data_IF_894808174525
#
_entry.id   IF_894808174525
#
_cell.length_a   1.000
_cell.length_b   1.000
_cell.length_c   1.000
_cell.angle_alpha   90.00
_cell.angle_beta   90.00
_cell.angle_gamma   90.00
#
_symmetry.space_group_name_H-M   'P 1'
#
loop_
_entity.id
_entity.type
_entity.pdbx_description
1 polymer ?
#
# COMPACT_ATOMS: atom_id res chain seq x y z
N UNK A 1 2.96 3.53 1.94
CA UNK A 1 3.53 4.50 1.18
C UNK A 1 3.16 3.80 -0.49
N UNK A 2 2.52 4.24 -1.45
CA UNK A 2 2.76 3.08 -2.94
C UNK A 2 4.24 3.14 -3.34
N UNK A 3 4.68 2.47 -4.02
CA UNK A 3 6.43 1.69 -4.12
C UNK A 3 7.07 1.74 -3.21
N UNK A 4 6.38 1.50 -2.13
CA UNK A 4 7.45 1.77 -0.43
C UNK A 4 7.42 0.23 -0.47
N UNK A 5 8.96 -0.76 0.14
CA UNK A 5 9.11 -1.46 0.63
C UNK A 5 10.45 -2.00 1.66
N UNK A 6 10.47 -2.89 2.33
CA UNK A 6 11.63 -2.91 3.28
C UNK A 6 12.50 -3.87 2.47
N UNK A 7 13.76 -3.63 2.25
CA UNK A 7 14.66 -4.35 2.19
C UNK A 7 15.07 -5.54 2.69
N UNK A 8 14.96 -6.55 2.47
CA UNK A 8 14.89 -7.69 3.57
C UNK A 8 16.46 -7.82 3.96
N UNK A 9 17.23 -8.00 3.43
CA UNK A 9 18.86 -7.90 3.77
C UNK A 9 19.49 -6.66 4.91
N UNK A 10 19.38 -5.12 4.21
CA UNK A 10 19.51 -4.25 5.17
C UNK A 10 18.98 -4.33 5.87
N UNK A 11 17.56 -4.44 6.42
CA UNK A 11 16.18 -4.16 6.72
C UNK A 11 15.86 -2.62 6.63
N UNK A 12 16.24 -2.06 5.64
CA UNK A 12 16.15 -0.71 5.13
C UNK A 12 15.12 0.00 4.43
N UNK A 13 14.16 1.00 4.89
CA UNK A 13 13.23 1.37 3.71
C UNK A 13 13.51 1.77 2.64
N UNK A 14 13.21 1.13 1.12
CA UNK A 14 13.19 1.65 -0.20
C UNK A 14 11.92 1.95 -0.73
N UNK A 15 12.02 2.72 -1.61
CA UNK A 15 10.89 3.59 -2.60
C UNK A 15 11.32 3.32 -3.64
N UNK A 16 10.66 2.73 -4.85
CA UNK A 16 10.46 2.40 -6.22
C UNK A 16 11.07 3.72 -7.11
N UNK A 17 11.99 4.24 -7.83
CA UNK A 17 11.64 5.18 -8.67
C UNK A 17 10.83 4.93 -9.50
N UNK A 18 10.17 6.14 -10.00
CA UNK A 18 9.08 6.67 -10.72
C UNK A 18 7.57 6.31 -10.22
N UNK A 19 6.87 6.63 -10.80
CA UNK A 19 5.41 6.94 -11.30
C UNK A 19 4.44 5.93 -11.41
N UNK A 20 5.15 4.58 -12.13
CA UNK A 20 4.65 3.50 -12.58
C UNK A 20 4.39 2.88 -11.49
N UNK A 21 3.42 2.16 -11.02
CA UNK A 21 3.28 1.67 -9.46
C UNK A 21 2.74 -0.51 -10.17
N UNK A 22 1.23 0.01 -10.64
CA UNK A 22 0.94 -1.20 -11.55
C UNK A 22 0.09 -1.05 -12.70
N UNK A 23 -0.12 -2.31 -13.36
CA UNK A 23 -0.93 -1.99 -14.51
C UNK A 23 -2.07 -2.11 -14.24
N UNK A 24 -3.22 -1.38 -14.72
CA UNK A 24 -4.87 -1.42 -14.54
C UNK A 24 -5.28 -2.40 -14.63
N UNK A 25 -5.02 -3.08 -15.86
CA UNK A 25 -5.95 -4.77 -16.12
C UNK A 25 -5.45 -5.42 -14.98
N UNK A 26 -4.40 -6.11 -15.19
CA UNK A 26 -3.74 -6.61 -14.19
C UNK A 26 -4.55 -6.25 -12.86
N UNK A 27 -4.71 -5.03 -12.15
CA UNK A 27 -5.46 -4.25 -11.05
C UNK A 27 -7.19 -4.81 -10.97
N UNK A 28 -7.67 -4.80 -12.29
CA UNK A 28 -8.97 -4.99 -12.30
C UNK A 28 -9.08 -6.60 -12.07
N UNK A 29 -8.18 -7.57 -12.63
CA UNK A 29 -8.03 -8.67 -12.76
C UNK A 29 -8.36 -9.17 -11.13
N UNK A 30 -6.98 -8.64 -10.43
CA UNK A 30 -6.64 -9.16 -9.05
C UNK A 30 -8.03 -8.44 -7.96
N UNK A 31 -8.55 -7.20 -8.26
CA UNK A 31 -9.88 -6.36 -8.08
C UNK A 31 -10.85 -7.57 -8.09
N UNK A 32 -11.26 -7.97 -8.90
CA UNK A 32 -12.58 -8.51 -9.27
C UNK A 32 -12.26 -9.94 -8.71
N UNK A 33 -11.07 -10.85 -8.32
CA UNK A 33 -10.91 -12.09 -7.97
C UNK A 33 -11.14 -11.91 -6.36
N UNK A 34 -10.63 -10.83 -5.98
CA UNK A 34 -10.80 -10.33 -4.53
C UNK A 34 -11.81 -10.02 -3.55
N UNK A 35 -12.43 -9.33 -4.58
CA UNK A 35 -13.94 -9.04 -4.06
C UNK A 35 -15.02 -10.11 -4.37
N UNK A 36 -14.90 -10.93 -5.11
CA UNK A 36 -16.14 -11.95 -5.73
C UNK A 36 -15.43 -13.36 -4.57
N UNK A 37 -14.18 -13.51 -4.09
CA UNK A 37 -13.97 -14.31 -3.22
C UNK A 37 -14.16 -13.99 -1.91
N UNK A 38 -13.79 -12.18 -1.44
CA UNK A 38 -14.86 -11.96 -0.40
C UNK A 38 -16.39 -11.87 -0.15
N UNK A 39 -17.27 -11.89 -1.46
CA UNK A 39 -18.28 -12.27 -1.22
C UNK A 39 -19.08 -13.70 -0.92
N UNK A 40 -17.90 -14.55 -1.69
CA UNK A 40 -18.83 -15.94 -1.33
C UNK A 40 -18.54 -16.12 -0.09
N UNK A 41 -17.29 -15.51 0.55
CA UNK A 41 -16.73 -15.99 1.59
C UNK A 41 -17.62 -15.50 3.26
N UNK A 42 -18.51 -14.43 2.69
CA UNK A 42 -19.32 -14.02 3.29
C UNK A 42 -20.95 -14.55 3.10
N UNK A 43 -21.31 -15.51 2.27
CA UNK A 43 -22.20 -15.60 1.96
C UNK A 43 -23.39 -14.53 1.12
N UNK A 44 -22.48 -13.96 0.47
CA UNK A 44 -23.43 -12.94 -0.38
C UNK A 44 -23.47 -13.53 -2.24
N UNK A 45 -24.70 -13.33 -2.68
CA UNK A 45 -24.97 -13.90 -3.67
C UNK A 45 -23.81 -12.82 -5.14
N UNK A 46 -23.42 -13.45 -5.83
CA UNK A 46 -22.80 -12.99 -6.92
C UNK A 46 -24.06 -13.22 -7.94
N UNK A 47 -24.26 -12.17 -8.71
CA UNK A 47 -24.81 -11.73 -9.91
C UNK A 47 -24.60 -12.71 -10.84
N UNK A 48 -25.97 -13.49 -11.15
CA UNK A 48 -25.66 -14.81 -12.55
C UNK A 48 -24.96 -14.32 -13.48
N UNK A 49 -25.32 -12.92 -13.99
CA UNK A 49 -24.63 -11.97 -15.01
C UNK A 49 -23.22 -11.70 -14.87
N UNK A 50 -22.27 -11.64 -13.71
CA UNK A 50 -21.32 -11.15 -13.62
C UNK A 50 -20.54 -10.94 -14.60
N UNK A 51 -20.05 -9.84 -14.98
CA UNK A 51 -19.18 -9.38 -16.29
C UNK A 51 -17.60 -10.10 -16.04
N UNK A 52 -16.90 -10.57 -17.25
CA UNK A 52 -15.59 -11.19 -17.02
C UNK A 52 -14.32 -10.06 -16.90
N UNK A 53 -14.65 -9.21 -17.65
CA UNK A 53 -13.87 -8.42 -18.06
C UNK A 53 -14.48 -7.00 -17.20
N UNK A 54 -13.25 -6.58 -16.53
CA UNK A 54 -13.62 -5.55 -15.31
C UNK A 54 -12.51 -4.18 -15.61
N UNK A 55 -13.00 -3.07 -15.56
CA UNK A 55 -12.34 -1.44 -15.54
C UNK A 55 -12.66 -1.38 -14.48
N UNK A 56 -10.61 -0.54 -13.49
CA UNK A 56 -10.83 0.13 -12.60
C UNK A 56 -10.27 1.34 -13.15
N UNK A 57 -11.19 1.87 -12.27
CA UNK A 57 -11.05 3.62 -12.55
C UNK A 57 -9.98 3.69 -11.14
N UNK A 58 -8.52 4.05 -12.18
CA UNK A 58 -7.74 4.31 -10.87
C UNK A 58 -7.53 6.21 -11.30
N UNK A 59 -7.24 6.74 -9.84
CA UNK A 59 -7.29 8.13 -9.41
C UNK A 59 -5.93 8.22 -8.63
N UNK A 60 -4.89 9.31 -9.14
CA UNK A 60 -3.99 9.30 -8.41
C UNK A 60 -4.39 10.66 -7.13
N UNK A 61 -4.88 9.86 -5.78
CA UNK A 61 -5.35 10.40 -4.71
C UNK A 61 -3.78 10.91 -3.64
N UNK A 62 -2.62 10.89 -4.77
CA UNK A 62 -1.69 11.46 -4.00
C UNK A 62 -0.36 10.42 -3.51
N UNK A 63 1.05 10.98 -2.31
CA UNK A 63 1.50 9.80 -2.91
C UNK A 63 1.26 9.27 -0.68
N UNK A 64 0.27 9.57 -0.32
CA UNK A 64 0.32 9.63 1.32
C UNK A 64 1.03 10.33 2.67
N UNK A 65 2.13 10.87 1.80
CA UNK A 65 2.68 11.56 2.72
C UNK A 65 2.10 12.55 3.98
N UNK A 66 0.98 12.70 3.83
CA UNK A 66 0.24 13.16 4.76
C UNK A 66 0.03 11.95 5.92
N UNK A 67 -0.34 11.08 5.52
CA UNK A 67 -1.04 9.91 6.17
C UNK A 67 0.47 9.47 7.27
N UNK A 68 1.77 9.90 6.35
CA UNK A 68 2.88 9.29 7.02
C UNK A 68 3.22 10.42 8.68
N UNK A 69 2.86 11.63 8.08
CA UNK A 69 3.28 12.79 8.61
C UNK A 69 2.56 12.63 10.10
N UNK A 70 1.44 12.34 9.94
CA UNK A 70 0.29 11.69 11.17
C UNK A 70 0.54 10.61 11.77
N UNK A 71 0.51 9.66 11.41
CA UNK A 71 1.21 9.04 11.65
C UNK A 71 2.60 8.76 12.36
N UNK A 72 3.41 9.00 11.92
CA UNK A 72 4.73 9.03 12.53
C UNK A 72 5.02 10.23 13.60
N UNK A 73 3.86 11.34 14.22
CA UNK A 73 3.97 11.77 15.16
C UNK A 73 3.13 10.73 16.33
N UNK A 74 2.39 9.57 16.20
CA UNK A 74 1.63 9.08 16.96
C UNK A 74 3.07 7.66 17.00
N UNK A 75 4.18 7.45 16.19
CA UNK A 75 4.91 6.50 15.72
C UNK A 75 5.90 6.49 16.70
N UNK A 76 6.39 7.98 16.55
CA UNK A 76 7.45 8.47 17.36
C UNK A 76 7.85 8.20 18.65
N UNK A 77 6.25 7.99 19.68
CA UNK A 77 5.62 8.41 21.30
C UNK A 77 5.67 6.90 21.75
N UNK A 78 5.46 5.90 20.43
CA UNK A 78 5.13 4.50 20.77
C UNK A 78 5.79 2.99 20.45
N UNK A 79 6.76 3.54 19.04
CA UNK A 79 7.03 2.50 17.99
C UNK A 79 8.45 3.40 17.74
N UNK A 80 8.75 4.15 17.86
CA UNK A 80 10.31 4.35 17.14
C UNK A 80 10.83 5.10 17.98
N UNK A 81 11.30 4.64 19.24
CA UNK A 81 11.91 5.67 20.75
C UNK A 81 13.58 5.64 20.29
N UNK A 82 13.64 6.51 20.50
CA UNK A 82 15.53 7.18 20.04
C UNK A 82 16.39 6.07 20.28
N UNK A 83 16.06 5.29 21.37
CA UNK A 83 16.99 4.16 21.37
C UNK A 83 17.35 2.90 20.41
N UNK A 84 16.25 2.94 19.55
CA UNK A 84 15.99 1.80 18.69
C UNK A 84 16.23 2.25 16.72
N UNK A 85 16.93 3.16 16.86
CA UNK A 85 17.79 3.93 15.76
C UNK A 85 18.98 3.76 15.49
N UNK A 86 19.06 2.71 14.18
CA UNK A 86 20.40 1.85 14.27
C UNK A 86 21.17 3.10 13.47
N UNK A 87 20.37 4.54 12.60
CA UNK A 87 21.69 5.13 11.88
C UNK A 87 20.98 5.79 11.46
N UNK A 88 21.26 7.13 11.49
CA UNK A 88 20.38 8.18 11.07
C UNK A 88 21.68 9.57 10.17
N UNK A 89 21.60 9.07 8.58
CA UNK A 89 22.23 9.99 7.66
C UNK A 89 21.53 10.95 7.33
N UNK A 90 22.68 12.25 7.43
CA UNK A 90 22.12 13.69 6.95
C UNK A 90 21.59 14.27 8.55
N UNK A 91 22.36 14.14 10.00
CA UNK A 91 20.99 14.52 10.91
C UNK A 91 21.25 15.78 11.27
N UNK A 92 19.60 16.20 11.47
CA UNK A 92 19.08 17.28 11.74
C UNK A 92 18.05 16.34 12.66
N UNK A 93 18.51 16.60 14.39
CA UNK A 93 17.36 16.52 15.19
C UNK A 93 16.98 17.83 15.50
#
# INVERSE_FOLDING_TARGET
>A
MPAGSINKKTRSWRVKDGKYLFNHKALAEVFRAKLLKMMVDNNLQIPKKCPAKWVVDCNCVGNGNKAIIYLGNYLYKGVIQEKNILKCEKGMV
#
